data_IF_712786501754
#
_entry.id   IF_712786501754
#
_cell.length_a   1.000
_cell.length_b   1.000
_cell.length_c   1.000
_cell.angle_alpha   90.00
_cell.angle_beta   90.00
_cell.angle_gamma   90.00
#
_symmetry.space_group_name_H-M   'P 1'
#
loop_
_entity.id
_entity.type
_entity.pdbx_description
1 polymer ?
#
# COMPACT_ATOMS: atom_id res chain seq x y z
N UNK A 1 2.58 -24.15 14.25
CA UNK A 1 2.13 -25.23 14.09
C UNK A 1 3.91 -25.82 13.55
N UNK A 2 3.78 -27.09 13.66
CA UNK A 2 4.79 -27.88 12.93
C UNK A 2 4.09 -28.37 11.62
N UNK A 3 4.07 -27.70 10.38
CA UNK A 3 4.11 -28.60 9.70
C UNK A 3 5.48 -28.60 8.74
N UNK A 4 6.25 -29.69 8.26
CA UNK A 4 7.36 -29.48 7.47
C UNK A 4 8.45 -29.17 7.74
N UNK A 5 8.63 -29.25 9.11
CA UNK A 5 9.71 -29.03 10.53
C UNK A 5 10.10 -27.47 9.87
N UNK A 6 8.52 -26.77 10.03
CA UNK A 6 8.43 -25.10 9.75
C UNK A 6 8.38 -24.62 11.41
N UNK A 7 8.82 -24.18 12.31
CA UNK A 7 9.09 -23.58 13.42
C UNK A 7 7.37 -22.13 13.48
N UNK A 8 6.83 -21.93 13.07
CA UNK A 8 5.96 -20.56 13.25
C UNK A 8 5.75 -19.90 14.28
N UNK A 9 6.55 -18.70 15.21
CA UNK A 9 6.59 -18.00 16.28
C UNK A 9 5.48 -17.02 15.92
N UNK A 10 4.12 -16.93 16.09
CA UNK A 10 3.04 -15.87 16.03
C UNK A 10 3.30 -14.82 17.13
N UNK A 11 2.96 -13.37 17.11
CA UNK A 11 3.09 -12.33 17.96
C UNK A 11 4.88 -12.02 18.41
N UNK A 12 5.78 -12.59 17.55
CA UNK A 12 6.82 -12.25 18.07
C UNK A 12 7.37 -11.36 16.74
N UNK A 13 7.99 -9.81 17.57
CA UNK A 13 8.55 -8.91 16.74
C UNK A 13 10.25 -9.16 16.90
N UNK A 14 10.84 -8.69 15.27
CA UNK A 14 12.38 -8.84 15.60
C UNK A 14 12.87 -7.55 16.20
N UNK A 15 13.68 -7.25 16.79
CA UNK A 15 13.89 -6.09 17.84
C UNK A 15 15.24 -5.53 17.41
N UNK A 16 16.21 -6.66 16.79
CA UNK A 16 18.21 -6.33 16.45
C UNK A 16 18.22 -7.38 15.99
N UNK A 17 19.27 -7.18 15.02
CA UNK A 17 20.12 -7.88 14.13
C UNK A 17 21.85 -7.70 14.68
N UNK A 18 22.51 -8.30 15.38
CA UNK A 18 23.29 -7.95 15.25
C UNK A 18 24.58 -8.82 14.23
N UNK A 19 25.40 -8.25 13.75
CA UNK A 19 26.13 -8.61 12.77
C UNK A 19 27.73 -9.44 13.46
N UNK A 20 27.80 -10.75 13.01
CA UNK A 20 29.32 -11.02 13.45
C UNK A 20 30.55 -11.40 12.69
N UNK A 21 31.75 -11.24 12.53
CA UNK A 21 32.74 -11.36 12.54
C UNK A 21 33.14 -12.72 11.53
N UNK A 22 31.95 -13.83 12.49
CA UNK A 22 31.99 -14.79 11.33
C UNK A 22 30.86 -15.39 11.11
N UNK A 23 29.98 -15.99 10.28
CA UNK A 23 28.76 -16.83 10.50
C UNK A 23 27.74 -15.73 10.46
N UNK A 24 26.33 -16.59 10.84
CA UNK A 24 25.46 -16.19 11.02
C UNK A 24 25.03 -15.30 11.40
N UNK A 25 24.04 -13.80 11.74
CA UNK A 25 24.41 -13.11 12.61
C UNK A 25 23.27 -13.71 14.18
N UNK A 26 23.41 -12.80 15.14
CA UNK A 26 22.72 -12.92 16.48
C UNK A 26 21.35 -12.32 16.07
N UNK A 27 20.09 -12.58 16.49
CA UNK A 27 18.60 -12.22 15.77
C UNK A 27 18.38 -11.99 17.26
N UNK A 28 17.64 -11.15 17.45
CA UNK A 28 16.94 -11.05 19.06
C UNK A 28 14.90 -10.39 18.08
N UNK A 29 14.96 -11.14 19.31
CA UNK A 29 13.20 -10.90 19.12
C UNK A 29 12.54 -11.26 20.50
N UNK A 30 11.28 -10.33 20.64
CA UNK A 30 10.59 -10.18 22.05
C UNK A 30 9.12 -10.58 21.68
N UNK A 31 7.96 -10.45 22.43
CA UNK A 31 6.90 -10.29 22.23
C UNK A 31 6.24 -8.89 21.86
N UNK A 32 5.26 -8.89 21.28
CA UNK A 32 4.60 -7.48 20.67
C UNK A 32 4.51 -6.10 22.08
N UNK A 33 4.25 -6.52 23.18
CA UNK A 33 4.76 -5.62 24.19
C UNK A 33 6.26 -5.24 24.82
N UNK A 34 6.71 -5.96 24.04
CA UNK A 34 8.62 -5.44 24.60
C UNK A 34 8.72 -6.52 25.53
N UNK A 35 7.85 -7.71 25.61
CA UNK A 35 8.21 -8.70 27.24
C UNK A 35 9.12 -9.66 26.51
N UNK A 36 9.57 -10.74 27.06
CA UNK A 36 10.13 -12.02 27.01
C UNK A 36 11.11 -11.89 25.24
N UNK A 37 11.72 -10.91 26.02
CA UNK A 37 13.28 -10.96 25.21
C UNK A 37 13.98 -11.87 24.68
N UNK A 38 14.33 -12.92 23.91
CA UNK A 38 15.23 -13.59 23.59
C UNK A 38 16.16 -13.84 22.50
N UNK A 39 17.13 -13.99 22.34
CA UNK A 39 18.62 -14.37 22.11
C UNK A 39 18.39 -15.54 21.05
N UNK A 40 18.22 -15.76 19.83
CA UNK A 40 18.20 -16.86 18.76
C UNK A 40 19.53 -17.32 18.48
N UNK A 41 19.08 -18.41 18.62
CA UNK A 41 20.69 -19.33 17.96
C UNK A 41 21.32 -18.32 16.77
N UNK A 42 22.17 -18.43 16.20
CA UNK A 42 23.06 -17.63 14.97
C UNK A 42 22.20 -18.90 13.98
N UNK A 43 21.60 -18.44 12.72
CA UNK A 43 21.07 -19.13 11.63
C UNK A 43 21.27 -18.18 10.24
N UNK A 44 21.28 -18.15 9.06
CA UNK A 44 20.93 -17.54 8.54
C UNK A 44 19.34 -16.76 8.21
N UNK A 45 19.73 -15.37 7.22
CA UNK A 45 18.05 -14.75 8.04
C UNK A 45 17.79 -14.42 7.07
N UNK A 46 16.05 -14.50 6.09
CA UNK A 46 15.67 -13.57 5.52
C UNK A 46 14.84 -12.52 6.08
N UNK A 47 15.01 -11.62 5.75
CA UNK A 47 13.77 -10.56 6.02
C UNK A 47 12.72 -10.47 5.00
N UNK A 48 11.19 -10.75 5.66
CA UNK A 48 10.04 -10.81 4.46
C UNK A 48 9.37 -10.03 5.14
N UNK A 49 9.55 -9.00 5.56
CA UNK A 49 9.15 -8.35 6.81
C UNK A 49 7.73 -6.73 5.86
N UNK A 50 7.75 -6.64 4.51
CA UNK A 50 7.33 -6.10 3.51
C UNK A 50 7.19 -4.89 3.68
N UNK A 51 6.76 -3.82 3.61
CA UNK A 51 6.98 -2.59 3.22
C UNK A 51 6.89 -1.31 4.62
N UNK A 52 6.89 0.04 3.90
CA UNK A 52 6.54 0.72 5.07
C UNK A 52 5.26 1.75 4.97
N UNK A 53 4.23 1.16 4.74
CA UNK A 53 3.47 1.87 4.13
C UNK A 53 2.41 2.68 4.99
N UNK A 54 2.69 2.73 7.00
CA UNK A 54 1.99 2.91 7.80
C UNK A 54 3.17 4.63 8.05
N UNK A 55 3.57 4.51 7.47
CA UNK A 55 4.47 5.74 7.30
C UNK A 55 3.94 7.31 7.09
N UNK A 56 2.53 6.83 6.02
CA UNK A 56 1.82 7.80 5.14
C UNK A 56 0.21 7.85 6.03
N UNK A 57 -0.11 9.26 6.64
CA UNK A 57 -1.47 9.04 7.15
C UNK A 57 -2.22 8.33 6.22
N UNK A 58 -2.13 8.30 5.22
CA UNK A 58 -3.29 7.42 4.08
C UNK A 58 -2.17 6.50 3.34
N UNK A 59 -2.94 5.00 3.68
CA UNK A 59 -2.15 4.07 3.13
C UNK A 59 -3.11 3.17 2.78
N UNK A 60 -3.13 2.39 1.61
CA UNK A 60 -3.92 0.88 1.32
C UNK A 60 -3.38 -0.31 2.51
N UNK A 61 -2.15 -0.48 2.36
CA UNK A 61 -1.59 -1.38 3.59
C UNK A 61 -2.37 -1.54 4.63
N UNK A 62 -1.74 -3.04 5.17
CA UNK A 62 -2.37 -3.16 6.88
C UNK A 62 -1.49 -2.40 7.78
N UNK A 63 -1.98 -2.11 8.51
CA UNK A 63 -1.80 -1.19 9.79
C UNK A 63 0.09 -1.91 10.26
N UNK A 64 0.09 -3.26 10.03
CA UNK A 64 1.55 -4.30 10.53
C UNK A 64 2.62 -3.29 9.26
N UNK A 65 2.25 -2.61 8.17
CA UNK A 65 3.53 -2.74 7.14
C UNK A 65 4.29 -1.20 7.61
N UNK A 66 5.37 -1.30 9.36
CA UNK A 66 5.68 -0.57 9.51
C UNK A 66 7.36 -0.13 9.37
N UNK A 67 7.83 -0.93 7.85
CA UNK A 67 8.92 -0.96 7.92
C UNK A 67 9.98 -0.94 9.09
N UNK A 68 9.59 -1.62 9.59
CA UNK A 68 10.37 -2.05 10.82
C UNK A 68 11.79 -3.02 10.66
N UNK A 69 12.12 -4.40 9.45
CA UNK A 69 12.46 -5.26 8.88
C UNK A 69 13.35 -4.20 8.21
N UNK A 70 13.45 -3.36 7.49
CA UNK A 70 14.22 -2.34 6.82
C UNK A 70 15.20 -1.30 7.82
N UNK A 71 14.21 -0.68 8.71
CA UNK A 71 15.06 -0.07 9.93
C UNK A 71 15.91 -0.83 10.62
N UNK A 72 15.56 -2.23 10.89
CA UNK A 72 16.65 -3.52 11.47
C UNK A 72 18.05 -3.55 11.13
N UNK A 73 17.59 -4.10 9.80
CA UNK A 73 18.35 -4.13 8.47
C UNK A 73 19.58 -2.62 8.63
N UNK A 74 19.12 -1.73 8.46
CA UNK A 74 19.86 -0.69 8.38
C UNK A 74 20.56 -0.08 9.75
N UNK A 75 20.28 -0.69 10.85
CA UNK A 75 20.76 -0.67 11.89
C UNK A 75 22.03 -1.60 12.46
N UNK A 76 21.41 -2.67 11.51
CA UNK A 76 22.56 -3.57 11.46
C UNK A 76 23.87 -3.22 10.38
N UNK A 77 23.79 -2.04 9.82
CA UNK A 77 24.77 -1.66 8.79
C UNK A 77 24.62 -2.43 7.54
N UNK A 78 23.29 -2.86 7.34
CA UNK A 78 23.17 -3.08 5.77
C UNK A 78 22.96 -1.79 4.72
N UNK A 79 23.32 -1.75 3.52
CA UNK A 79 22.74 -0.76 2.38
C UNK A 79 21.54 -0.78 2.53
N UNK A 80 20.72 0.66 2.21
CA UNK A 80 19.53 0.69 1.91
C UNK A 80 19.41 1.64 0.63
N UNK A 81 18.61 1.50 -0.53
CA UNK A 81 18.31 2.14 -1.07
C UNK A 81 16.86 2.86 -1.67
N UNK A 82 16.64 3.56 -2.08
CA UNK A 82 15.42 3.82 -3.09
C UNK A 82 14.19 4.38 -2.14
N UNK A 83 14.66 4.80 -1.15
CA UNK A 83 13.65 4.97 -0.08
C UNK A 83 13.03 6.32 0.07
N UNK A 84 13.13 6.97 -0.74
CA UNK A 84 12.12 8.12 -1.73
C UNK A 84 11.14 7.36 -2.60
N UNK A 85 11.26 6.53 -2.87
CA UNK A 85 10.52 6.26 -4.37
C UNK A 85 9.27 5.71 -3.56
N UNK A 86 8.26 5.87 -3.07
CA UNK A 86 6.57 5.41 -2.40
C UNK A 86 5.97 5.53 -3.63
N UNK A 87 5.33 4.60 -4.05
CA UNK A 87 4.24 4.28 -4.64
C UNK A 87 2.64 4.56 -4.29
N UNK A 88 2.45 5.64 -4.48
CA UNK A 88 0.71 5.91 -4.25
C UNK A 88 0.04 5.29 -4.93
N UNK A 89 -1.23 4.37 -4.86
CA UNK A 89 -2.12 3.99 -5.66
C UNK A 89 -3.51 5.53 -6.19
N UNK A 90 -3.49 5.77 -7.18
CA UNK A 90 -4.24 6.44 -7.73
C UNK A 90 -6.12 6.71 -7.11
N UNK A 91 -6.38 5.57 -6.81
CA UNK A 91 -7.58 5.16 -6.89
C UNK A 91 -8.54 4.43 -5.80
N UNK A 92 -8.41 5.29 -4.35
CA UNK A 92 -8.50 4.80 -3.33
C UNK A 92 -9.74 5.39 -3.02
N UNK A 93 -10.98 4.78 -2.51
CA UNK A 93 -12.48 5.12 -1.89
C UNK A 93 -12.11 6.06 -1.03
N UNK A 94 -12.83 7.58 -1.15
CA UNK A 94 -13.06 8.30 -0.45
C UNK A 94 -14.25 8.52 0.33
N UNK A 95 -14.45 8.35 1.32
CA UNK A 95 -15.53 8.87 2.07
C UNK A 95 -15.55 9.18 3.69
N UNK A 96 -16.01 10.52 4.32
CA UNK A 96 -15.86 10.44 5.62
C UNK A 96 -16.09 9.39 6.30
N UNK A 97 -15.08 8.50 7.50
CA UNK A 97 -15.44 7.52 8.37
C UNK A 97 -15.45 6.13 7.25
N UNK A 98 -15.59 6.04 5.90
CA UNK A 98 -15.26 4.89 5.58
C UNK A 98 -14.34 4.22 5.12
N UNK A 99 -13.74 2.71 5.82
CA UNK A 99 -12.83 2.25 5.40
C UNK A 99 -11.72 2.68 3.76
N UNK A 100 -10.83 2.43 3.57
CA UNK A 100 -9.54 2.57 3.28
C UNK A 100 -10.23 1.36 2.19
N UNK A 101 -10.70 1.80 0.64
CA UNK A 101 -10.85 0.64 -0.33
C UNK A 101 -10.03 0.77 -1.79
N UNK A 102 -9.82 0.24 -1.99
CA UNK A 102 -9.02 0.37 -3.40
C UNK A 102 -9.75 -0.37 -4.25
N UNK A 103 -9.82 1.15 -5.22
CA UNK A 103 -10.66 0.80 -6.70
C UNK A 103 -9.50 0.26 -7.85
N UNK A 104 -9.71 -0.79 -8.23
CA UNK A 104 -8.50 -1.48 -9.01
C UNK A 104 -8.18 -0.31 -10.48
N UNK A 105 -7.30 -0.21 -10.73
CA UNK A 105 -6.73 0.21 -12.30
C UNK A 105 -6.96 -0.18 -13.33
N UNK A 106 -7.79 -1.41 -13.39
CA UNK A 106 -7.84 -2.42 -14.13
C UNK A 106 -9.49 -1.47 -14.23
N UNK A 107 -10.63 -0.91 -13.67
CA UNK A 107 -11.55 -0.06 -13.70
C UNK A 107 -10.87 1.49 -14.94
N UNK A 108 -10.06 1.78 -15.15
CA UNK A 108 -9.82 3.15 -15.91
C UNK A 108 -9.44 2.58 -17.11
N UNK A 109 -8.76 0.94 -17.52
CA UNK A 109 -8.41 0.48 -18.69
C UNK A 109 -9.48 -0.39 -19.19
N UNK A 110 -10.81 -0.07 -18.61
CA UNK A 110 -12.13 -0.33 -18.71
C UNK A 110 -13.01 0.80 -19.13
N UNK A 111 -11.99 2.35 -19.38
CA UNK A 111 -12.91 3.26 -19.73
C UNK A 111 -13.12 4.27 -18.82
N UNK A 112 -13.37 4.05 -17.44
CA UNK A 112 -13.31 4.91 -16.19
C UNK A 112 -12.58 5.99 -16.48
N UNK A 113 -13.51 7.28 -16.67
CA UNK A 113 -12.26 8.68 -16.54
C UNK A 113 -12.40 9.56 -15.22
N UNK A 114 -11.15 10.05 -15.02
CA UNK A 114 -11.00 10.64 -13.69
C UNK A 114 -11.22 12.55 -13.95
N UNK A 115 -12.65 12.69 -12.52
CA UNK A 115 -13.13 14.39 -13.11
C UNK A 115 -12.43 14.64 -11.57
N UNK A 116 -12.48 15.98 -12.04
CA UNK A 116 -12.55 17.16 -11.03
C UNK A 116 -13.86 17.15 -10.54
N UNK A 117 -13.88 18.25 -9.58
CA UNK A 117 -14.64 18.42 -8.55
C UNK A 117 -16.23 19.14 -9.54
N UNK A 118 -15.26 20.14 -10.65
CA UNK A 118 -16.25 21.21 -11.75
C UNK A 118 -16.94 19.16 -12.72
N UNK A 119 -16.41 18.47 -12.41
CA UNK A 119 -16.71 17.62 -13.20
C UNK A 119 -16.13 17.37 -14.51
N UNK A 120 -15.31 18.30 -14.34
CA UNK A 120 -14.04 17.88 -15.83
C UNK A 120 -12.99 17.14 -16.03
N UNK A 121 -13.10 16.12 -17.40
CA UNK A 121 -11.73 15.58 -17.49
C UNK A 121 -10.50 16.06 -17.38
N UNK A 122 -9.75 15.86 -16.43
CA UNK A 122 -8.23 16.39 -16.77
C UNK A 122 -7.28 15.66 -17.00
N UNK A 123 -7.15 14.40 -17.01
CA UNK A 123 -5.54 13.41 -17.43
C UNK A 123 -5.15 13.63 -18.84
N UNK A 124 -6.00 14.47 -19.30
CA UNK A 124 -5.66 14.20 -21.00
C UNK A 124 -4.54 15.73 -21.22
N UNK A 125 -4.87 16.22 -20.55
CA UNK A 125 -3.75 17.46 -21.11
C UNK A 125 -2.97 17.77 -20.13
N UNK A 126 -2.63 16.43 -19.22
CA UNK A 126 -1.57 16.22 -18.61
C UNK A 126 -0.53 15.10 -19.39
N UNK A 127 -0.76 14.25 -19.43
CA UNK A 127 -0.45 13.14 -20.11
C UNK A 127 -1.10 12.47 -21.46
N UNK A 128 -0.16 11.86 -22.50
CA UNK A 128 -1.17 11.62 -23.63
C UNK A 128 -2.11 10.22 -23.51
N UNK A 129 -1.40 9.38 -22.48
CA UNK A 129 -1.95 8.36 -22.44
C UNK A 129 -3.51 8.93 -21.30
N UNK A 130 -3.45 9.46 -21.08
CA UNK A 130 -4.72 9.87 -19.99
C UNK A 130 -5.21 8.90 -18.76
N UNK A 131 -6.24 8.73 -18.32
CA UNK A 131 -6.06 7.74 -17.57
C UNK A 131 -5.28 6.06 -17.52
N UNK A 132 -4.59 6.59 -18.33
CA UNK A 132 -3.46 4.80 -18.33
C UNK A 132 -2.51 5.13 -18.30
N UNK A 133 -2.19 6.97 -18.09
CA UNK A 133 -0.54 7.16 -17.92
C UNK A 133 -0.11 6.35 -16.58
N UNK A 134 1.29 6.11 -16.31
CA UNK A 134 1.86 6.10 -15.22
C UNK A 134 1.66 6.14 -13.86
N UNK A 135 1.42 4.95 -13.10
CA UNK A 135 0.60 5.68 -11.67
C UNK A 135 1.17 6.47 -10.64
N UNK A 136 2.65 7.38 -11.08
CA UNK A 136 2.81 8.38 -10.56
C UNK A 136 2.35 10.15 -11.15
N UNK A 137 2.73 9.86 -12.53
CA UNK A 137 1.91 11.07 -13.16
C UNK A 137 0.49 10.98 -12.62
N UNK A 138 -0.66 9.76 -12.79
CA UNK A 138 -2.02 9.83 -12.36
C UNK A 138 -2.16 10.29 -10.96
N UNK A 139 -1.22 9.62 -10.06
CA UNK A 139 -1.28 10.20 -8.51
C UNK A 139 -1.56 11.69 -8.26
N UNK A 140 0.23 12.58 -9.02
CA UNK A 140 0.38 13.71 -9.04
C UNK A 140 -0.58 14.70 -9.24
N UNK A 141 -1.06 14.22 -10.37
CA UNK A 141 -2.08 15.19 -11.27
C UNK A 141 -3.63 15.17 -10.11
N UNK A 142 -4.13 14.14 -10.00
CA UNK A 142 -5.27 13.84 -8.42
C UNK A 142 -4.28 15.07 -7.58
N UNK A 143 -3.77 14.99 -7.25
CA UNK A 143 -2.96 15.85 -6.00
C UNK A 143 -2.87 17.29 -6.50
N UNK A 144 -2.67 17.52 -7.44
CA UNK A 144 -3.05 18.58 -7.87
C UNK A 144 -3.99 19.72 -8.13
N UNK A 145 -4.61 18.51 -8.32
CA UNK A 145 -6.42 19.13 -9.05
C UNK A 145 -7.18 19.06 -7.27
N UNK A 146 -6.66 18.56 -5.90
CA UNK A 146 -7.07 18.74 -4.92
C UNK A 146 -6.51 19.84 -4.22
N UNK A 147 -5.04 19.75 -4.63
CA UNK A 147 -4.43 21.34 -4.07
C UNK A 147 -5.25 22.32 -5.23
N UNK A 148 -5.79 22.72 -5.90
CA UNK A 148 -5.67 23.75 -6.82
C UNK A 148 -7.61 24.14 -6.42
N UNK A 149 -8.64 23.08 -6.31
CA UNK A 149 -9.65 22.59 -5.78
C UNK A 149 -10.02 23.18 -4.21
N UNK A 150 -9.11 22.83 -3.42
CA UNK A 150 -9.37 22.73 -2.45
C UNK A 150 -10.50 21.36 -1.94
N UNK A 151 -10.34 20.56 -2.63
CA UNK A 151 -11.83 19.74 -2.31
C UNK A 151 -11.12 18.34 -2.12
N UNK A 152 -11.88 17.78 -1.23
CA UNK A 152 -11.25 16.55 -0.65
C UNK A 152 -10.43 15.32 -1.41
N UNK A 153 -11.18 15.00 -2.54
CA UNK A 153 -10.91 14.33 -3.73
C UNK A 153 -10.98 14.46 -4.77
N UNK A 154 -11.01 13.89 -6.20
CA UNK A 154 -11.75 13.90 -7.46
C UNK A 154 -12.72 12.52 -7.52
N UNK A 155 -13.26 12.18 -8.46
CA UNK A 155 -13.75 11.56 -9.16
C UNK A 155 -13.76 10.54 -10.22
N UNK A 156 -14.15 8.73 -9.83
CA UNK A 156 -13.27 7.73 -10.87
C UNK A 156 -15.34 7.75 -11.77
N UNK A 157 -15.34 8.01 -12.84
CA UNK A 157 -16.68 8.10 -13.55
C UNK A 157 -16.63 6.74 -14.26
N UNK A 158 -17.47 5.84 -14.03
CA UNK A 158 -17.74 4.75 -15.17
C UNK A 158 -18.69 4.76 -15.71
N UNK A 159 -19.42 5.41 -15.80
CA UNK A 159 -21.15 5.81 -16.60
C UNK A 159 -21.02 5.54 -17.95
N UNK A 160 -19.75 5.70 -18.56
CA UNK A 160 -19.99 5.32 -20.04
C UNK A 160 -19.60 3.86 -20.25
N UNK A 161 -18.81 3.15 -19.01
CA UNK A 161 -18.88 1.74 -19.17
C UNK A 161 -20.23 0.78 -19.05
N UNK A 162 -20.98 -0.30 -19.50
CA UNK A 162 -21.79 -0.82 -19.56
C UNK A 162 -21.95 -1.65 -18.14
N UNK A 163 -23.30 -1.33 -17.49
CA UNK A 163 -23.44 -1.98 -16.39
C UNK A 163 -23.15 -3.31 -16.00
N UNK A 164 -23.79 -4.37 -16.95
CA UNK A 164 -23.59 -5.66 -16.56
C UNK A 164 -21.65 -6.34 -17.27
N UNK A 165 -21.43 -4.94 -17.60
CA UNK A 165 -19.82 -5.35 -17.60
C UNK A 165 -19.40 -4.61 -16.71
N UNK A 166 -19.37 -3.89 -15.91
CA UNK A 166 -19.03 -3.65 -14.44
C UNK A 166 -19.44 -4.54 -13.70
N UNK A 167 -20.16 -4.80 -12.95
CA UNK A 167 -20.92 -5.93 -11.85
C UNK A 167 -20.54 -7.52 -12.56
N UNK A 168 -20.00 -7.95 -13.64
CA UNK A 168 -19.57 -9.13 -13.72
C UNK A 168 -17.38 -8.79 -13.82
N UNK A 169 -17.34 -7.50 -14.23
CA UNK A 169 -15.66 -7.56 -13.51
C UNK A 169 -15.38 -7.20 -12.78
N UNK A 170 -16.41 -6.42 -12.25
CA UNK A 170 -15.86 -5.50 -10.50
C UNK A 170 -16.75 -6.13 -9.93
N UNK A 171 -16.91 -7.13 -9.40
CA UNK A 171 -18.10 -7.80 -8.22
C UNK A 171 -17.80 -7.44 -6.85
N UNK A 172 -16.42 -6.91 -6.42
CA UNK A 172 -15.96 -6.78 -5.54
C UNK A 172 -16.04 -5.12 -5.30
N UNK A 173 -15.90 -4.43 -6.40
CA UNK A 173 -15.78 -3.00 -6.18
C UNK A 173 -17.83 -2.39 -6.42
N UNK A 174 -18.10 -3.21 -6.93
CA UNK A 174 -20.25 -3.10 -6.65
C UNK A 174 -20.51 -3.13 -5.83
N UNK A 175 -20.36 -4.71 -4.67
CA UNK A 175 -20.36 -5.28 -3.08
C UNK A 175 -19.96 -3.84 -2.41
N UNK A 176 -18.65 -3.41 -2.45
CA UNK A 176 -18.28 -2.62 -1.79
C UNK A 176 -18.72 -1.17 -1.43
N UNK A 177 -19.26 -0.65 -3.45
CA UNK A 177 -19.99 0.46 -3.07
C UNK A 177 -21.86 0.81 -2.69
N UNK A 178 -22.00 -0.39 -3.17
CA UNK A 178 -23.61 -0.70 -2.78
C UNK A 178 -23.79 -0.52 -0.89
N UNK A 179 -22.52 -1.20 -0.56
CA UNK A 179 -22.55 -0.24 1.21
C UNK A 179 -23.14 0.74 1.37
N UNK A 180 -22.36 1.85 0.43
CA UNK A 180 -22.60 3.39 0.70
C UNK A 180 -24.09 3.99 0.07
N UNK A 181 -24.52 3.16 -1.11
CA UNK A 181 -25.82 3.25 -1.75
C UNK A 181 -25.22 3.84 -2.79
N UNK A 182 -24.14 3.38 -3.52
CA UNK A 182 -23.40 3.80 -4.74
C UNK A 182 -23.13 2.45 -5.51
#
# INVERSE_FOLDING_TARGET
VLEMGIEARERTILREIRPRSSGPPETIVSAADGSGVETLDPRPLVLATGGAGSLYRQSTNPSVTTGDGVAVAFRAGAIVSDLEFFQFHPTVFYRPGAPRFLITEALRGEGAVLRNVEGARFLPSIHPDGELAPRDVVSRAIAAEIQRTGHPCVYLDATEIPRDRIVTRFPSVCRFLATFGL
#
